data_IF_852702818623
#
_entry.id   IF_852702818623
#
_cell.length_a   1.000
_cell.length_b   1.000
_cell.length_c   1.000
_cell.angle_alpha   90.00
_cell.angle_beta   90.00
_cell.angle_gamma   90.00
#
_symmetry.space_group_name_H-M   'P 1'
#
loop_
_entity.id
_entity.type
_entity.pdbx_description
1 polymer ?
#
# COMPACT_ATOMS: atom_id res chain seq x y z
N UNK A 1 67.49 -11.81 73.93
CA UNK A 1 67.67 -12.96 73.14
C UNK A 1 66.53 -13.48 72.55
N UNK A 2 66.25 -13.81 71.68
CA UNK A 2 65.68 -14.61 70.62
C UNK A 2 64.20 -15.19 71.39
N UNK A 3 63.20 -15.80 70.71
CA UNK A 3 62.38 -15.68 69.47
C UNK A 3 61.38 -15.48 69.26
N UNK A 4 60.28 -15.35 68.30
CA UNK A 4 59.23 -15.37 68.25
C UNK A 4 58.29 -16.85 67.61
N UNK A 5 56.90 -17.14 68.01
CA UNK A 5 55.90 -17.54 67.59
C UNK A 5 55.90 -17.43 65.71
N UNK A 6 55.58 -18.18 65.34
CA UNK A 6 54.59 -17.88 63.59
C UNK A 6 53.55 -18.81 64.04
N UNK A 7 52.43 -18.41 63.64
CA UNK A 7 50.66 -18.90 63.53
C UNK A 7 50.25 -17.46 62.45
N UNK A 8 49.45 -18.14 61.51
CA UNK A 8 48.76 -17.38 60.87
C UNK A 8 48.23 -16.51 60.27
N UNK A 9 48.54 -15.34 59.40
CA UNK A 9 47.42 -14.01 58.95
C UNK A 9 46.42 -14.17 58.05
N UNK A 10 45.27 -14.24 58.16
CA UNK A 10 43.93 -13.88 57.57
C UNK A 10 43.44 -12.32 57.79
N UNK A 11 43.40 -11.62 56.95
CA UNK A 11 42.89 -9.97 55.89
C UNK A 11 43.73 -9.47 55.31
N UNK A 12 43.51 -8.68 54.65
CA UNK A 12 42.26 -7.54 54.20
C UNK A 12 42.25 -7.43 52.94
N UNK A 13 41.14 -7.13 52.19
CA UNK A 13 40.45 -6.33 51.38
C UNK A 13 41.37 -5.54 50.79
N UNK A 14 40.30 -5.63 49.63
CA UNK A 14 39.72 -4.71 48.40
C UNK A 14 39.52 -4.82 46.83
N UNK A 15 38.64 -4.80 46.77
CA UNK A 15 37.89 -4.48 45.09
C UNK A 15 36.83 -4.12 44.79
N UNK A 16 35.91 -3.17 44.74
CA UNK A 16 34.97 -2.52 44.48
C UNK A 16 33.97 -2.94 43.40
N UNK A 17 33.29 -4.15 43.90
CA UNK A 17 31.68 -3.93 42.67
C UNK A 17 30.79 -2.95 42.83
N UNK A 18 30.49 -2.39 41.91
CA UNK A 18 29.77 -1.47 41.77
C UNK A 18 28.64 -2.19 40.58
N UNK A 19 27.59 -2.53 41.58
CA UNK A 19 26.28 -2.75 40.77
C UNK A 19 25.47 -1.77 39.94
N UNK A 20 25.67 -1.86 38.76
CA UNK A 20 24.88 -0.81 38.20
C UNK A 20 24.70 -1.33 37.07
N UNK A 21 23.68 -1.79 36.54
CA UNK A 21 22.68 -2.80 35.83
C UNK A 21 22.69 -1.48 34.61
N UNK A 22 23.76 -1.79 33.89
CA UNK A 22 23.14 -0.79 32.67
C UNK A 22 22.53 -1.95 31.50
N UNK A 23 21.33 -1.26 31.61
CA UNK A 23 20.41 -1.43 30.39
C UNK A 23 21.16 -1.17 28.94
N UNK A 24 21.68 -2.61 28.24
CA UNK A 24 21.98 -2.64 26.96
C UNK A 24 21.16 -1.21 26.07
N UNK A 25 21.91 0.05 25.77
CA UNK A 25 21.08 0.45 24.91
C UNK A 25 21.51 -0.30 23.69
N UNK A 26 20.92 -0.91 22.72
CA UNK A 26 20.90 -1.13 21.41
C UNK A 26 20.78 0.09 20.68
N UNK A 27 22.10 0.59 20.48
CA UNK A 27 22.50 1.33 18.79
C UNK A 27 21.71 0.70 17.77
N UNK A 28 20.77 1.27 17.55
CA UNK A 28 19.95 0.73 15.78
C UNK A 28 21.30 1.67 15.23
N UNK A 29 21.89 0.58 14.17
CA UNK A 29 22.88 0.66 13.06
C UNK A 29 21.77 2.02 12.36
N UNK A 30 21.92 2.69 12.00
CA UNK A 30 21.19 3.87 10.87
C UNK A 30 21.43 3.22 9.28
N UNK A 31 22.60 2.18 9.16
CA UNK A 31 22.60 2.09 7.65
C UNK A 31 21.86 0.55 7.61
N UNK A 32 20.81 -0.02 8.47
CA UNK A 32 19.85 -1.32 8.14
C UNK A 32 18.81 -0.69 7.71
N UNK A 33 18.45 0.86 7.51
CA UNK A 33 17.59 1.04 6.74
C UNK A 33 17.29 1.95 5.49
N UNK A 34 18.62 1.82 4.75
CA UNK A 34 18.88 2.44 3.09
C UNK A 34 17.92 1.22 2.47
N UNK A 35 16.90 1.67 1.67
CA UNK A 35 15.71 1.31 0.75
C UNK A 35 16.96 1.00 -0.30
N UNK A 36 16.93 -0.46 -0.82
CA UNK A 36 17.98 -1.21 -1.82
C UNK A 36 18.64 -0.49 -3.36
N UNK A 37 19.83 -1.24 -3.46
CA UNK A 37 20.27 -0.80 -4.83
C UNK A 37 19.82 -0.53 -5.60
N UNK A 38 19.69 0.35 -7.01
CA UNK A 38 19.05 0.21 -7.74
C UNK A 38 19.25 -1.13 -8.93
N UNK A 39 20.27 -1.91 -8.61
CA UNK A 39 20.05 -3.44 -9.48
C UNK A 39 19.35 -4.57 -9.00
N UNK A 40 18.64 -4.51 -8.11
CA UNK A 40 17.39 -5.41 -7.55
C UNK A 40 16.08 -5.38 -7.76
N UNK A 41 16.08 -4.51 -8.53
CA UNK A 41 14.47 -4.08 -9.28
C UNK A 41 13.79 -4.99 -10.13
N UNK A 42 14.30 -6.44 -10.62
CA UNK A 42 14.13 -6.86 -11.07
C UNK A 42 14.18 -8.78 -11.41
N UNK A 43 15.42 -8.79 -10.16
CA UNK A 43 15.94 -10.56 -10.16
C UNK A 43 15.47 -11.40 -8.85
N UNK A 44 15.03 -10.83 -7.62
CA UNK A 44 15.21 -12.06 -6.80
C UNK A 44 13.34 -12.63 -6.72
N UNK A 45 12.25 -11.51 -7.74
CA UNK A 45 10.89 -11.37 -7.03
C UNK A 45 10.00 -12.08 -8.67
N UNK A 46 10.88 -12.65 -9.42
CA UNK A 46 9.91 -13.48 -10.59
C UNK A 46 8.69 -14.57 -9.53
N UNK A 47 7.76 -14.32 -9.95
CA UNK A 47 6.52 -15.68 -10.07
C UNK A 47 6.57 -15.52 -11.85
N UNK A 48 7.08 -16.66 -12.40
CA UNK A 48 6.91 -17.38 -13.15
C UNK A 48 5.68 -18.37 -13.06
N UNK A 49 4.49 -18.15 -13.68
CA UNK A 49 3.65 -19.22 -13.18
C UNK A 49 3.77 -20.07 -13.62
N UNK A 50 4.02 -21.38 -12.89
CA UNK A 50 4.67 -22.71 -12.93
C UNK A 50 3.34 -23.21 -14.17
N UNK A 51 3.79 -23.70 -15.61
CA UNK A 51 2.95 -24.18 -16.38
C UNK A 51 2.36 -23.43 -17.61
N UNK A 52 3.50 -23.49 -18.45
CA UNK A 52 2.57 -23.76 -20.14
C UNK A 52 4.04 -22.42 -20.95
N UNK A 53 4.88 -22.33 -20.76
CA UNK A 53 5.96 -21.74 -22.06
C UNK A 53 7.19 -22.23 -21.36
N UNK A 54 8.06 -22.72 -22.19
CA UNK A 54 9.26 -23.76 -22.10
C UNK A 54 10.20 -22.40 -22.06
N UNK A 55 10.74 -22.61 -20.61
CA UNK A 55 12.46 -21.65 -20.82
C UNK A 55 13.49 -21.47 -21.85
N UNK A 56 13.09 -22.20 -22.82
CA UNK A 56 14.08 -22.46 -24.18
C UNK A 56 13.51 -21.40 -25.43
N UNK A 57 12.55 -20.31 -25.24
CA UNK A 57 12.65 -19.03 -26.42
C UNK A 57 11.96 -17.77 -25.40
N UNK A 58 13.07 -17.06 -25.80
CA UNK A 58 12.14 -15.45 -24.74
C UNK A 58 10.32 -15.52 -26.09
N UNK A 59 9.59 -16.01 -25.21
CA UNK A 59 8.37 -15.18 -25.42
C UNK A 59 8.33 -14.10 -24.91
N UNK A 60 8.26 -12.86 -25.84
CA UNK A 60 7.52 -11.70 -25.25
C UNK A 60 7.91 -11.34 -24.17
N UNK A 61 8.28 -10.84 -23.17
CA UNK A 61 7.90 -10.59 -21.71
C UNK A 61 7.19 -9.44 -21.58
N UNK A 62 5.85 -9.29 -20.79
CA UNK A 62 5.42 -7.94 -20.19
C UNK A 62 5.56 -7.72 -19.01
N UNK A 63 5.34 -6.58 -18.46
CA UNK A 63 5.42 -6.99 -17.15
C UNK A 63 4.12 -5.67 -16.78
N UNK A 64 3.43 -6.83 -15.47
CA UNK A 64 2.31 -5.99 -15.00
C UNK A 64 2.90 -5.29 -13.46
N UNK A 65 2.10 -3.53 -13.54
CA UNK A 65 2.64 -3.43 -12.44
C UNK A 65 1.88 -3.02 -11.58
N UNK A 66 1.97 -2.47 -10.11
CA UNK A 66 0.57 -2.19 -9.29
C UNK A 66 1.54 -1.24 -8.54
N UNK A 67 0.86 -0.68 -7.74
CA UNK A 67 1.51 0.48 -6.32
C UNK A 67 1.42 -0.63 -4.82
N UNK A 68 2.03 -0.17 -4.44
CA UNK A 68 2.06 -1.02 -3.34
C UNK A 68 1.21 -0.54 -2.12
N UNK A 69 0.09 -1.17 -1.94
CA UNK A 69 -0.81 -0.85 -0.99
C UNK A 69 -1.16 -1.95 -0.14
N UNK A 70 -0.19 -3.22 -0.09
CA UNK A 70 -0.37 -3.99 1.06
C UNK A 70 1.25 -4.65 0.80
N UNK A 71 1.92 -5.67 1.83
CA UNK A 71 2.99 -6.77 1.66
C UNK A 71 2.88 -6.98 0.42
N UNK A 72 4.70 -6.93 -0.42
CA UNK A 72 5.03 -7.41 -1.69
C UNK A 72 4.30 -8.97 -1.85
N UNK A 73 5.03 -9.78 -0.76
CA UNK A 73 4.50 -11.27 -0.78
C UNK A 73 3.27 -11.40 -0.83
N UNK A 74 2.36 -10.64 -0.22
CA UNK A 74 1.30 -11.09 0.03
C UNK A 74 -0.06 -11.22 -1.24
N UNK A 75 0.30 -9.91 -1.90
CA UNK A 75 0.11 -9.13 -3.30
C UNK A 75 0.44 -10.17 -4.37
N UNK A 76 1.50 -10.61 -4.25
CA UNK A 76 2.01 -11.74 -5.08
C UNK A 76 0.98 -12.76 -5.03
N UNK A 77 1.39 -13.51 -3.97
CA UNK A 77 0.25 -14.84 -3.85
C UNK A 77 -1.06 -14.21 -4.47
N UNK A 78 -1.66 -13.26 -3.97
CA UNK A 78 -3.28 -12.62 -4.63
C UNK A 78 -3.71 -12.60 -5.46
N UNK A 79 -2.74 -11.97 -6.19
CA UNK A 79 -2.27 -11.54 -7.65
C UNK A 79 -1.97 -12.65 -8.09
N UNK A 80 -1.43 -13.98 -8.30
CA UNK A 80 -0.84 -15.07 -8.76
C UNK A 80 -2.03 -15.94 -9.84
N UNK A 81 -3.06 -16.07 -9.51
CA UNK A 81 -4.50 -16.84 -10.33
C UNK A 81 -4.89 -15.34 -11.81
N UNK A 82 -4.71 -14.78 -11.32
CA UNK A 82 -4.95 -13.46 -12.46
C UNK A 82 -3.73 -12.90 -13.35
N UNK A 83 -2.78 -13.66 -13.03
CA UNK A 83 -1.22 -13.17 -13.81
C UNK A 83 -1.05 -14.66 -14.81
N UNK A 84 -1.70 -15.68 -13.95
CA UNK A 84 -1.50 -17.05 -14.87
C UNK A 84 -2.70 -16.58 -15.92
N UNK A 85 -3.78 -16.35 -15.33
CA UNK A 85 -4.73 -16.09 -16.55
C UNK A 85 -4.57 -15.23 -17.79
N UNK A 86 -4.15 -13.68 -17.06
CA UNK A 86 -3.79 -12.79 -18.16
C UNK A 86 -2.49 -13.09 -19.09
N UNK A 87 -1.48 -14.21 -18.62
CA UNK A 87 -0.40 -14.81 -19.42
C UNK A 87 -1.29 -15.91 -20.40
N UNK A 88 -2.01 -16.89 -20.20
CA UNK A 88 -2.88 -17.96 -21.20
C UNK A 88 -3.35 -16.78 -21.95
N UNK A 89 -3.73 -15.56 -21.50
CA UNK A 89 -5.21 -14.89 -22.71
C UNK A 89 -4.67 -14.36 -23.68
N UNK A 90 -3.42 -13.58 -23.15
CA UNK A 90 -2.28 -12.75 -24.67
C UNK A 90 -1.68 -13.77 -25.03
N UNK A 91 -1.14 -15.09 -24.58
CA UNK A 91 -0.35 -15.83 -25.11
C UNK A 91 1.48 -15.27 -24.95
N UNK A 92 1.67 -14.66 -23.74
CA UNK A 92 3.07 -13.54 -23.69
C UNK A 92 3.06 -14.61 -21.95
N UNK A 93 4.42 -14.24 -21.76
CA UNK A 93 4.65 -14.31 -20.61
C UNK A 93 4.32 -12.96 -19.65
N UNK A 94 4.21 -13.48 -18.56
CA UNK A 94 3.63 -11.95 -17.78
C UNK A 94 4.33 -12.37 -16.41
N UNK A 95 5.16 -10.66 -16.45
CA UNK A 95 5.84 -11.02 -15.11
C UNK A 95 5.37 -9.78 -14.03
N UNK A 96 5.01 -10.64 -12.90
CA UNK A 96 4.41 -9.32 -11.76
C UNK A 96 5.05 -8.88 -10.83
N UNK A 97 5.14 -6.98 -10.91
CA UNK A 97 5.87 -6.05 -10.76
C UNK A 97 5.12 -5.08 -9.31
N UNK A 98 5.56 -5.11 -8.40
CA UNK A 98 4.84 -4.38 -7.37
C UNK A 98 5.65 -3.08 -6.77
N UNK A 99 5.40 -2.16 -7.00
CA UNK A 99 6.29 -0.55 -7.13
C UNK A 99 7.05 -0.54 -5.73
N UNK A 100 8.10 0.07 -5.73
CA UNK A 100 8.36 0.32 -4.15
C UNK A 100 7.43 1.58 -3.75
N UNK A 101 7.62 2.80 -4.53
CA UNK A 101 6.71 3.92 -4.28
C UNK A 101 5.92 4.38 -5.32
N UNK A 102 4.56 4.28 -5.17
CA UNK A 102 3.66 5.19 -5.78
C UNK A 102 4.33 5.79 -7.33
N UNK A 103 5.08 6.61 -6.88
CA UNK A 103 5.69 7.67 -8.32
C UNK A 103 6.71 6.52 -9.02
N UNK A 104 7.18 5.47 -8.64
CA UNK A 104 7.94 4.45 -9.28
C UNK A 104 6.86 3.53 -10.66
N UNK A 105 5.93 3.44 -10.47
CA UNK A 105 5.31 3.00 -11.30
C UNK A 105 4.65 3.82 -12.48
N UNK A 106 5.16 5.37 -11.89
CA UNK A 106 4.40 6.32 -13.11
C UNK A 106 5.63 6.51 -14.20
N UNK A 107 6.72 6.15 -13.54
CA UNK A 107 8.25 6.40 -14.33
C UNK A 107 8.27 5.13 -15.12
N UNK A 108 8.00 4.41 -14.28
CA UNK A 108 8.32 2.78 -15.31
C UNK A 108 7.67 2.73 -16.43
N UNK A 109 6.57 2.95 -16.39
CA UNK A 109 5.64 2.74 -17.26
C UNK A 109 5.54 3.75 -18.43
N UNK A 110 6.04 5.03 -18.34
CA UNK A 110 6.66 6.44 -19.28
C UNK A 110 7.95 5.31 -19.85
N UNK A 111 8.87 4.98 -19.24
CA UNK A 111 10.43 4.36 -19.92
C UNK A 111 9.80 3.14 -20.56
N UNK A 112 8.37 2.68 -20.71
CA UNK A 112 8.10 1.47 -21.18
C UNK A 112 8.52 -0.02 -20.46
N UNK A 113 9.18 0.09 -19.07
CA UNK A 113 9.79 -1.00 -18.04
C UNK A 113 8.26 -1.57 -18.01
N UNK A 114 7.28 -1.08 -17.24
CA UNK A 114 6.16 -1.88 -16.98
C UNK A 114 5.46 -1.80 -18.42
N UNK A 115 4.11 -2.55 -18.90
CA UNK A 115 3.56 -2.64 -19.81
C UNK A 115 2.14 -2.28 -19.81
N UNK A 116 1.69 -3.37 -18.43
CA UNK A 116 0.40 -2.75 -18.48
C UNK A 116 0.51 -2.46 -16.99
N UNK A 117 -0.08 -1.29 -16.65
CA UNK A 117 0.10 -1.12 -14.63
C UNK A 117 -1.55 -0.77 -14.53
N UNK A 118 -1.99 -1.37 -13.21
CA UNK A 118 -3.09 -1.08 -12.21
C UNK A 118 -2.52 0.23 -11.10
N UNK A 119 -2.98 1.46 -11.37
CA UNK A 119 -2.96 2.34 -10.61
C UNK A 119 -4.33 2.72 -9.71
N UNK A 120 -3.41 2.85 -7.83
CA UNK A 120 -4.63 3.68 -7.29
C UNK A 120 -5.08 4.86 -8.06
N UNK A 121 -6.38 5.14 -7.30
CA UNK A 121 -6.72 6.57 -7.99
C UNK A 121 -6.09 7.70 -8.20
N UNK A 122 -5.31 7.85 -6.65
CA UNK A 122 -4.45 9.22 -6.36
C UNK A 122 -3.09 9.00 -7.02
N UNK A 123 -2.86 7.99 -7.58
CA UNK A 123 -1.27 7.50 -8.55
C UNK A 123 -1.77 8.27 -9.73
N UNK A 124 -2.79 7.50 -10.42
CA UNK A 124 -3.23 7.61 -11.33
C UNK A 124 -3.57 9.39 -11.89
N UNK A 125 -4.34 9.66 -10.75
CA UNK A 125 -4.55 11.31 -10.95
C UNK A 125 -3.00 12.42 -10.74
N UNK A 126 -2.10 11.83 -10.19
CA UNK A 126 -0.57 12.28 -10.19
C UNK A 126 0.35 11.67 -11.64
N UNK A 127 -0.26 10.75 -12.15
CA UNK A 127 0.12 10.36 -13.35
C UNK A 127 -0.22 11.45 -14.58
N UNK A 128 -1.52 11.86 -14.60
CA UNK A 128 -2.17 12.60 -15.51
C UNK A 128 -1.50 14.01 -15.11
N UNK A 129 -1.47 14.48 -14.09
CA UNK A 129 -0.85 15.68 -13.96
C UNK A 129 0.86 15.80 -14.07
N UNK A 130 0.99 14.48 -14.34
CA UNK A 130 2.58 14.13 -15.08
C UNK A 130 2.02 14.04 -16.64
N UNK A 131 1.75 14.14 -17.15
CA UNK A 131 1.03 13.76 -18.49
C UNK A 131 1.46 12.35 -18.92
N UNK A 132 1.03 11.57 -18.21
CA UNK A 132 1.30 9.68 -18.92
C UNK A 132 0.37 9.51 -20.09
N UNK A 133 -0.83 10.17 -20.08
CA UNK A 133 -1.52 10.32 -21.25
C UNK A 133 -0.32 9.85 -22.91
N UNK A 134 0.41 10.63 -22.77
CA UNK A 134 1.11 10.46 -24.14
C UNK A 134 2.32 9.48 -24.06
N UNK A 135 2.43 8.50 -22.61
CA UNK A 135 2.91 7.02 -23.21
C UNK A 135 2.08 6.13 -23.05
N UNK A 136 0.58 6.26 -22.82
CA UNK A 136 0.04 5.16 -22.08
C UNK A 136 -1.25 5.58 -22.08
N UNK A 137 -2.05 4.43 -22.43
CA UNK A 137 -3.66 4.32 -22.79
C UNK A 137 -4.19 3.69 -21.14
N UNK A 138 -5.63 4.45 -21.10
CA UNK A 138 -6.40 4.18 -20.33
C UNK A 138 -6.95 2.87 -21.03
N UNK A 139 -7.51 1.19 -20.53
CA UNK A 139 -8.14 0.56 -21.21
C UNK A 139 -9.08 0.30 -20.00
N UNK A 140 -9.50 0.59 -18.80
CA UNK A 140 -10.11 -0.07 -18.29
C UNK A 140 -10.04 0.55 -16.47
N UNK A 141 -10.95 0.38 -15.51
CA UNK A 141 -11.06 0.56 -13.98
C UNK A 141 -11.23 -0.72 -13.19
N UNK A 142 -11.07 -1.40 -12.30
CA UNK A 142 -11.58 -2.01 -11.47
C UNK A 142 -12.69 -2.07 -10.42
N UNK A 143 -13.95 -2.64 -10.47
CA UNK A 143 -14.75 -2.69 -9.53
C UNK A 143 -15.15 -3.97 -8.58
N UNK A 144 -15.88 -3.75 -7.85
CA UNK A 144 -16.65 -4.27 -6.38
C UNK A 144 -18.13 -4.38 -6.46
N UNK A 145 -18.37 -6.14 -7.00
CA UNK A 145 -20.00 -6.18 -6.78
C UNK A 145 -20.70 -4.89 -8.01
N UNK A 146 -20.61 -4.68 -8.97
CA UNK A 146 -20.76 -3.55 -10.12
C UNK A 146 -20.44 -2.34 -9.53
N UNK A 147 -20.01 -2.28 -8.08
CA UNK A 147 -19.98 -0.79 -7.99
C UNK A 147 -18.46 -0.44 -7.94
N UNK A 148 -18.49 0.99 -9.14
CA UNK A 148 -17.17 0.96 -9.20
C UNK A 148 -16.41 1.99 -8.84
N UNK A 149 -16.85 2.18 -6.93
CA UNK A 149 -16.83 3.96 -6.21
C UNK A 149 -16.26 2.96 -4.69
N UNK A 150 -15.36 3.46 -4.05
CA UNK A 150 -15.24 3.02 -2.61
C UNK A 150 -15.35 4.17 -1.90
N UNK A 151 -14.91 4.19 -0.35
CA UNK A 151 -14.77 5.53 -0.14
C UNK A 151 -13.65 5.54 1.10
N UNK A 152 -13.20 6.97 1.38
CA UNK A 152 -12.11 6.86 2.37
C UNK A 152 -13.22 7.12 3.99
N UNK A 153 -12.41 6.27 5.08
CA UNK A 153 -12.98 6.44 6.01
C UNK A 153 -12.12 7.12 7.15
N UNK A 154 -12.42 8.02 8.50
CA UNK A 154 -11.78 8.57 9.30
C UNK A 154 -12.34 7.40 10.15
N UNK A 155 -11.54 6.62 10.73
CA UNK A 155 -11.64 5.65 11.72
C UNK A 155 -11.61 6.39 13.09
N UNK A 156 -11.81 6.09 14.29
CA UNK A 156 -11.66 6.48 15.53
C UNK A 156 -12.04 5.26 16.77
N UNK A 157 -11.15 4.93 17.92
CA UNK A 157 -11.45 4.10 18.71
C UNK A 157 -13.00 4.33 19.68
N UNK A 158 -14.18 3.59 19.69
CA UNK A 158 -15.17 3.73 19.81
C UNK A 158 -15.54 4.69 21.17
N UNK A 159 -14.66 5.14 21.78
CA UNK A 159 -15.19 6.24 22.98
C UNK A 159 -15.48 7.38 22.47
N UNK A 160 -14.44 7.83 21.03
CA UNK A 160 -14.46 9.22 20.36
C UNK A 160 -15.41 9.15 19.53
N UNK A 161 -16.16 9.96 19.67
CA UNK A 161 -17.87 10.28 18.71
C UNK A 161 -17.81 11.29 17.43
N UNK A 162 -16.91 12.06 18.01
CA UNK A 162 -16.82 13.35 17.02
C UNK A 162 -15.02 14.12 17.10
N UNK A 163 -14.80 14.44 15.97
CA UNK A 163 -13.41 15.35 15.58
C UNK A 163 -12.65 15.64 16.75
N UNK A 164 -13.88 16.63 17.31
CA UNK A 164 -13.95 17.61 18.75
C UNK A 164 -12.95 16.93 19.25
N UNK A 165 -13.56 15.47 20.17
CA UNK A 165 -12.99 14.70 21.33
C UNK A 165 -11.65 14.43 21.07
N UNK A 166 -10.68 14.64 19.55
CA UNK A 166 -10.07 13.58 19.31
C UNK A 166 -8.99 15.08 18.91
N UNK A 167 -9.29 16.26 19.42
CA UNK A 167 -7.68 17.54 19.75
C UNK A 167 -6.74 17.28 20.46
N UNK A 168 -5.51 16.87 20.19
CA UNK A 168 -4.12 16.65 20.90
C UNK A 168 -4.50 15.01 20.92
N UNK A 169 -5.01 14.34 20.27
CA UNK A 169 -5.13 12.88 20.38
C UNK A 169 -4.12 12.39 18.94
N UNK A 170 -3.85 11.74 19.05
CA UNK A 170 -2.99 10.83 18.27
C UNK A 170 -3.60 10.42 16.79
N UNK A 171 -2.99 10.44 15.58
CA UNK A 171 -3.48 10.05 14.23
C UNK A 171 -2.83 9.03 13.36
N UNK A 172 -3.37 8.62 12.77
CA UNK A 172 -2.32 7.62 11.98
C UNK A 172 -3.15 7.53 10.12
N UNK A 173 -2.10 7.96 9.38
CA UNK A 173 -2.37 7.72 8.13
C UNK A 173 -1.59 6.53 7.37
N UNK A 174 -2.14 6.55 5.75
CA UNK A 174 -1.54 5.21 5.97
C UNK A 174 0.24 6.05 4.75
N UNK A 175 0.20 6.56 4.04
CA UNK A 175 0.88 7.18 3.59
C UNK A 175 0.27 8.26 2.72
N UNK A 176 1.27 9.11 2.15
CA UNK A 176 1.41 10.67 1.30
C UNK A 176 0.72 10.15 -0.04
N UNK A 177 0.96 9.38 -0.74
CA UNK A 177 0.28 8.50 -2.14
C UNK A 177 -0.91 8.12 -2.02
N UNK A 178 -1.34 7.49 -1.10
CA UNK A 178 -2.87 6.91 -0.94
C UNK A 178 -3.71 7.80 -1.09
N UNK A 179 -4.90 7.93 -1.72
CA UNK A 179 -6.12 8.31 -1.74
C UNK A 179 -7.06 8.20 -0.39
N UNK A 180 -7.39 7.14 -0.22
CA UNK A 180 -8.25 6.34 1.05
C UNK A 180 -7.46 7.03 2.35
N UNK A 181 -6.30 6.52 2.07
CA UNK A 181 -5.75 6.70 3.51
C UNK A 181 -4.77 7.70 3.83
N UNK A 182 -4.88 8.46 3.04
CA UNK A 182 -4.09 10.40 3.06
C UNK A 182 -4.82 11.32 2.06
N UNK A 183 -5.01 11.36 0.82
CA UNK A 183 -5.47 12.80 0.06
C UNK A 183 -6.95 13.22 0.58
N UNK A 184 -7.66 12.30 0.73
CA UNK A 184 -8.92 12.17 0.77
C UNK A 184 -9.70 12.87 1.87
N UNK A 185 -9.02 11.58 3.32
CA UNK A 185 -9.23 12.28 4.62
C UNK A 185 -8.81 13.50 4.55
N UNK A 186 -7.62 13.50 4.48
CA UNK A 186 -6.57 15.24 4.80
C UNK A 186 -7.22 16.07 4.35
N UNK A 187 -7.50 16.94 2.54
CA UNK A 187 -8.60 17.23 2.40
C UNK A 187 -10.03 17.24 3.17
N UNK A 188 -10.78 16.66 3.47
CA UNK A 188 -11.88 16.18 4.47
C UNK A 188 -11.13 17.37 5.44
N UNK A 189 -10.37 16.88 6.15
CA UNK A 189 -9.94 17.43 7.49
C UNK A 189 -9.87 19.20 7.63
N UNK A 190 -8.91 19.45 6.22
CA UNK A 190 -8.48 20.57 6.03
C UNK A 190 -10.16 21.92 5.74
N UNK A 191 -10.85 20.93 4.97
CA UNK A 191 -12.64 21.57 4.44
C UNK A 191 -13.01 21.72 6.33
N UNK A 192 -12.59 21.21 7.20
CA UNK A 192 -13.72 21.35 8.17
C UNK A 192 -12.50 22.24 9.37
N UNK A 193 -11.42 22.79 8.91
CA UNK A 193 -10.72 23.76 9.18
C UNK A 193 -9.73 23.30 10.23
N UNK A 194 -9.76 21.54 10.25
CA UNK A 194 -8.42 20.88 10.68
C UNK A 194 -7.25 20.73 10.08
N UNK A 195 -6.27 21.49 10.54
CA UNK A 195 -5.04 20.90 9.95
C UNK A 195 -4.26 19.72 11.14
N UNK A 196 -4.16 18.87 10.93
CA UNK A 196 -3.84 17.65 11.58
C UNK A 196 -2.74 17.52 12.06
N UNK A 197 -1.58 18.43 11.99
CA UNK A 197 -0.15 18.35 12.06
C UNK A 197 -0.04 19.49 13.29
N UNK A 198 -1.51 20.26 13.40
CA UNK A 198 -1.49 21.50 14.29
C UNK A 198 -2.95 20.78 15.51
N UNK A 199 -3.58 20.18 15.13
CA UNK A 199 -4.79 19.45 15.54
C UNK A 199 -4.61 17.88 16.16
N UNK A 200 -3.91 17.66 16.11
CA UNK A 200 -4.03 15.98 16.84
C UNK A 200 -2.01 16.57 17.83
N UNK A 201 -1.91 15.74 18.52
CA UNK A 201 -0.69 15.82 19.50
C UNK A 201 0.62 15.36 18.56
N UNK A 202 0.16 13.97 17.77
CA UNK A 202 1.04 13.39 16.39
C UNK A 202 0.15 12.59 15.63
N UNK A 203 0.98 12.75 14.20
CA UNK A 203 0.17 12.46 13.15
C UNK A 203 1.50 11.08 12.72
N UNK A 204 1.02 9.87 12.49
CA UNK A 204 2.05 9.01 12.16
C UNK A 204 1.57 8.02 10.91
N UNK A 205 2.62 7.89 10.19
CA UNK A 205 2.60 7.28 8.47
C UNK A 205 2.52 5.50 8.87
N UNK A 206 1.80 4.79 8.65
CA UNK A 206 1.96 3.70 8.81
C UNK A 206 2.35 2.38 7.77
N UNK A 207 1.93 2.84 6.40
CA UNK A 207 2.69 2.34 5.08
C UNK A 207 2.06 1.15 4.68
N UNK A 208 0.11 0.88 5.54
CA UNK A 208 -0.08 -0.05 4.55
C UNK A 208 -1.82 0.27 6.10
N UNK A 209 -3.11 0.15 4.46
CA UNK A 209 -4.39 0.17 5.61
C UNK A 209 -4.69 -0.81 7.28
N UNK A 210 -3.90 -2.08 6.48
CA UNK A 210 -4.03 -3.06 7.67
C UNK A 210 -3.43 -2.46 9.33
N UNK A 211 -2.43 -1.71 8.84
CA UNK A 211 -1.35 -1.35 10.28
C UNK A 211 -2.17 -0.18 10.76
N UNK A 212 -3.00 0.74 10.00
CA UNK A 212 -3.73 1.74 10.84
C UNK A 212 -4.84 1.54 11.03
N UNK A 213 -5.64 0.40 10.96
CA UNK A 213 -6.40 -0.05 11.71
C UNK A 213 -6.69 -1.00 12.61
N UNK A 214 -5.06 -1.75 12.56
CA UNK A 214 -4.47 -2.27 13.73
C UNK A 214 -4.14 -1.31 14.77
N UNK A 215 -3.67 -0.07 14.45
CA UNK A 215 -3.26 0.65 15.79
C UNK A 215 -4.16 1.38 16.47
N UNK A 216 -5.65 1.67 15.54
CA UNK A 216 -6.93 1.97 16.33
C UNK A 216 -7.33 1.06 17.01
N UNK A 217 -7.69 -0.13 16.56
CA UNK A 217 -8.08 -1.34 17.09
C UNK A 217 -7.29 -1.35 18.04
N UNK A 218 -5.80 -1.83 18.40
CA UNK A 218 -5.09 -2.29 19.63
C UNK A 218 -4.98 -0.79 20.70
N UNK A 219 -5.17 0.80 20.13
CA UNK A 219 -4.87 1.73 20.87
C UNK A 219 -3.49 2.22 20.98
N UNK A 220 -2.94 1.70 20.03
CA UNK A 220 -1.67 2.63 19.59
C UNK A 220 -1.69 3.64 18.91
N UNK A 221 -3.14 4.24 18.01
CA UNK A 221 -3.47 5.33 17.89
C UNK A 221 -4.85 5.36 18.01
N UNK A 222 -5.01 6.89 18.32
CA UNK A 222 -6.93 7.19 18.49
C UNK A 222 -7.30 7.01 17.60
N UNK A 223 -7.20 7.40 16.17
CA UNK A 223 -7.89 7.40 15.07
C UNK A 223 -6.84 7.48 14.15
N UNK A 224 -7.22 7.01 12.81
CA UNK A 224 -6.91 7.18 11.52
C UNK A 224 -7.74 7.37 10.29
N UNK A 225 -6.74 7.09 9.20
CA UNK A 225 -7.83 7.01 8.03
C UNK A 225 -6.93 5.89 6.85
N UNK A 226 -8.62 5.60 6.20
CA UNK A 226 -8.24 3.71 5.90
C UNK A 226 -9.70 4.30 4.72
N UNK A 227 -9.88 3.13 4.26
CA UNK A 227 -11.24 2.49 3.18
C UNK A 227 -12.27 1.54 3.70
N UNK A 228 -13.09 1.87 3.39
CA UNK A 228 -14.53 1.10 3.95
C UNK A 228 -14.36 -0.60 3.74
N UNK A 229 -13.91 -0.89 2.40
CA UNK A 229 -13.97 -2.13 1.52
C UNK A 229 -13.02 -3.10 2.49
N UNK A 230 -11.97 -1.88 3.34
CA UNK A 230 -10.87 -3.20 3.92
C UNK A 230 -11.48 -3.21 5.52
N UNK A 231 -11.79 -2.07 6.20
CA UNK A 231 -11.68 -1.69 7.25
C UNK A 231 -13.43 -2.21 8.16
N UNK A 232 -14.34 -2.13 7.19
CA UNK A 232 -15.85 -2.91 7.66
C UNK A 232 -15.61 -4.21 7.58
N UNK A 233 -14.91 -4.98 6.63
CA UNK A 233 -14.71 -6.58 6.67
C UNK A 233 -13.90 -7.01 7.93
N UNK A 234 -13.46 -6.40 8.84
CA UNK A 234 -12.34 -6.54 9.97
C UNK A 234 -12.84 -6.53 11.03
N UNK A 235 -12.59 -8.06 12.02
CA UNK A 235 -12.57 -8.05 13.25
C UNK A 235 -12.84 -7.00 14.10
N UNK A 236 -12.17 -6.16 14.17
CA UNK A 236 -11.68 -4.53 14.67
C UNK A 236 -13.30 -3.99 14.14
N UNK A 237 -14.05 -3.85 13.38
CA UNK A 237 -14.62 -3.35 12.99
C UNK A 237 -16.37 -4.39 13.78
N UNK A 238 -16.10 -5.45 13.23
CA UNK A 238 -17.51 -5.78 13.36
C UNK A 238 -17.26 -6.57 15.46
N UNK A 239 -16.18 -6.34 15.59
CA UNK A 239 -16.48 -6.34 17.30
C UNK A 239 -16.35 -5.18 18.04
N UNK A 240 -16.77 -3.87 16.55
CA UNK A 240 -16.84 -2.47 17.46
C UNK A 240 -15.43 -1.89 18.34
N UNK A 241 -14.27 -2.58 18.49
CA UNK A 241 -13.20 -2.06 18.64
C UNK A 241 -12.66 -0.75 17.77
N UNK A 242 -13.37 -0.11 16.50
CA UNK A 242 -13.37 0.73 15.66
C UNK A 242 -14.47 1.14 15.38
N UNK A 243 -14.23 2.55 15.24
CA UNK A 243 -15.93 3.25 14.92
C UNK A 243 -15.59 3.88 13.73
N UNK A 244 -16.78 4.28 12.87
CA UNK A 244 -16.47 5.23 11.30
C UNK A 244 -17.15 6.26 12.07
N UNK A 245 -16.08 7.68 11.95
CA UNK A 245 -16.46 9.04 12.11
C UNK A 245 -16.80 9.67 10.83
N UNK A 246 -16.32 9.64 10.01
CA UNK A 246 -16.18 10.65 8.64
C UNK A 246 -15.93 9.87 7.41
N UNK A 247 -17.00 9.48 6.45
CA UNK A 247 -16.85 8.55 4.88
C UNK A 247 -16.52 10.02 4.43
N UNK A 248 -15.58 9.91 3.29
CA UNK A 248 -15.19 11.04 2.20
C UNK A 248 -16.33 10.82 0.93
N UNK A 249 -16.21 11.69 0.58
CA UNK A 249 -17.04 11.50 -1.20
C UNK A 249 -16.51 10.38 -1.71
N UNK A 250 -17.49 9.98 -2.59
CA UNK A 250 -17.01 8.57 -3.61
C UNK A 250 -15.39 8.63 -3.96
N UNK A 251 -14.40 7.52 -4.02
CA UNK A 251 -13.54 7.64 -4.71
C UNK A 251 -13.59 6.09 -5.90
N UNK A 252 -13.36 6.88 -7.39
CA UNK A 252 -13.36 5.91 -8.32
C UNK A 252 -12.35 4.68 -8.05
N UNK A 253 -12.43 3.38 -8.69
CA UNK A 253 -11.19 2.64 -7.59
C UNK A 253 -10.35 2.47 -9.01
N UNK A 254 -9.11 1.72 -8.92
CA UNK A 254 -7.93 1.29 -9.66
C UNK A 254 -8.45 1.64 -10.98
N UNK A 255 -7.13 2.19 -11.67
CA UNK A 255 -7.01 2.34 -13.53
C UNK A 255 -5.75 1.68 -13.75
N UNK A 256 -6.57 1.07 -15.00
CA UNK A 256 -5.58 -0.07 -15.44
C UNK A 256 -4.82 1.02 -16.88
N UNK A 257 -3.85 1.24 -16.92
CA UNK A 257 -3.08 1.61 -18.22
C UNK A 257 -2.65 0.58 -18.76
N UNK A 258 -1.91 0.86 -20.19
CA UNK A 258 -1.03 -0.12 -21.30
C UNK A 258 -0.37 0.99 -21.50
N UNK A 259 1.05 0.42 -21.72
CA UNK A 259 2.19 1.62 -22.36
C UNK A 259 1.91 1.42 -23.83
N UNK A 260 1.84 3.00 -24.45
CA UNK A 260 1.23 3.55 -25.84
C UNK A 260 1.65 2.58 -26.51
N UNK A 261 3.43 2.44 -26.91
CA UNK A 261 3.69 1.87 -27.78
C UNK A 261 3.79 0.78 -27.96
N UNK A 262 3.34 0.00 -26.99
CA UNK A 262 2.67 -1.50 -27.25
C UNK A 262 1.60 -1.54 -28.31
N UNK A 263 0.89 -0.48 -28.70
CA UNK A 263 -0.01 -0.11 -29.92
C UNK A 263 -1.60 0.10 -29.46
N UNK A 264 -2.22 -0.19 -30.31
CA UNK A 264 -3.46 0.46 -29.80
C UNK A 264 -4.43 -1.58 -30.23
N UNK A 265 -4.12 -2.20 -30.84
CA UNK A 265 -4.51 -3.56 -30.78
C UNK A 265 -3.99 -4.22 -29.51
N UNK A 266 -2.84 -4.10 -28.88
CA UNK A 266 -2.90 -4.79 -27.86
C UNK A 266 -3.37 -4.00 -26.53
N UNK A 267 -4.30 -3.13 -26.61
CA UNK A 267 -4.42 -2.06 -25.57
C UNK A 267 -6.05 -2.34 -25.61
N UNK A 268 -6.46 -2.90 -26.56
CA UNK A 268 -7.77 -3.29 -27.09
C UNK A 268 -8.13 -4.68 -26.27
N UNK A 269 -7.36 -5.53 -26.97
CA UNK A 269 -6.78 -7.47 -26.34
C UNK A 269 -6.58 -7.05 -24.93
N UNK A 270 -5.88 -6.33 -24.24
CA UNK A 270 -6.04 -6.31 -22.85
C UNK A 270 -7.08 -5.72 -22.03
N UNK A 271 -8.20 -4.88 -22.99
CA UNK A 271 -9.39 -4.47 -22.35
C UNK A 271 -10.51 -5.56 -22.94
N UNK A 272 -10.48 -6.26 -23.44
CA UNK A 272 -11.50 -7.05 -23.84
C UNK A 272 -11.37 -8.26 -22.67
N UNK A 273 -9.88 -8.53 -22.30
CA UNK A 273 -9.96 -9.49 -21.85
C UNK A 273 -9.90 -9.23 -20.18
N UNK A 274 -9.76 -8.30 -19.71
CA UNK A 274 -10.26 -7.56 -18.22
C UNK A 274 -11.60 -7.62 -17.99
N UNK A 275 -12.28 -6.91 -18.63
CA UNK A 275 -13.76 -6.97 -19.07
C UNK A 275 -14.77 -8.32 -19.43
N UNK A 276 -13.67 -9.28 -19.54
CA UNK A 276 -14.65 -10.78 -19.36
C UNK A 276 -14.27 -11.38 -18.21
N UNK A 277 -13.31 -11.07 -17.69
CA UNK A 277 -13.18 -11.40 -16.20
C UNK A 277 -13.87 -11.54 -14.52
N UNK A 278 -14.99 -12.44 -14.58
CA UNK A 278 -16.07 -12.11 -13.27
C UNK A 278 -15.38 -13.15 -11.75
N UNK A 279 -15.87 -12.75 -10.81
CA UNK A 279 -15.92 -13.92 -9.50
C UNK A 279 -16.05 -15.20 -10.36
N UNK A 280 -16.57 -15.78 -11.49
CA UNK A 280 -16.71 -16.82 -11.65
C UNK A 280 -15.48 -17.28 -12.48
N UNK A 281 -14.62 -16.50 -13.24
CA UNK A 281 -13.52 -17.03 -14.17
C UNK A 281 -12.62 -17.33 -13.16
N UNK A 282 -11.87 -18.61 -14.10
CA UNK A 282 -11.10 -19.09 -13.54
C UNK A 282 -9.88 -19.51 -14.11
N UNK A 283 -8.68 -19.98 -13.70
CA UNK A 283 -7.57 -20.45 -14.54
C UNK A 283 -8.38 -21.80 -14.99
N UNK A 284 -7.03 -22.19 -16.24
CA UNK A 284 -7.01 -23.49 -16.31
C UNK A 284 -6.89 -24.64 -15.03
N UNK A 285 -6.38 -23.90 -14.17
CA UNK A 285 -5.77 -25.41 -12.91
C UNK A 285 -7.52 -25.11 -11.80
N UNK A 286 -8.28 -24.00 -12.52
CA UNK A 286 -9.60 -24.10 -11.80
C UNK A 286 -9.85 -23.08 -10.30
N UNK A 287 -8.54 -22.47 -10.28
CA UNK A 287 -8.47 -21.40 -9.44
C UNK A 287 -9.11 -20.41 -9.69
N UNK A 288 -10.02 -19.41 -8.39
CA UNK A 288 -10.76 -18.17 -9.15
C UNK A 288 -9.69 -17.24 -9.56
N UNK A 289 -9.87 -16.54 -10.47
CA UNK A 289 -8.95 -15.57 -11.22
C UNK A 289 -9.11 -14.27 -10.12
N UNK A 290 -10.32 -13.69 -9.46
CA UNK A 290 -10.58 -13.02 -8.91
C UNK A 290 -10.55 -13.43 -7.49
N UNK A 291 -9.49 -14.16 -6.80
CA UNK A 291 -9.91 -14.93 -5.57
C UNK A 291 -9.89 -13.89 -4.70
N UNK A 292 -11.31 -13.46 -3.88
CA UNK A 292 -11.17 -13.11 -2.50
C UNK A 292 -10.68 -13.83 -1.45
N UNK A 293 -10.87 -15.12 -1.51
CA UNK A 293 -10.14 -15.98 -0.47
C UNK A 293 -8.63 -15.63 0.04
N UNK A 294 -7.99 -15.36 -1.21
CA UNK A 294 -6.69 -14.82 -1.19
C UNK A 294 -6.54 -13.00 -0.82
N UNK A 295 -7.66 -12.37 -0.73
CA UNK A 295 -8.10 -11.41 -0.44
C UNK A 295 -7.70 -10.20 -1.92
N UNK A 296 -8.42 -10.97 -2.99
CA UNK A 296 -8.05 -10.17 -3.93
C UNK A 296 -9.76 -8.82 -3.87
N UNK A 297 -9.17 -7.77 -3.64
CA UNK A 297 -10.24 -6.54 -3.37
C UNK A 297 -11.31 -6.87 -4.44
N UNK A 298 -11.26 -7.01 -5.63
CA UNK A 298 -12.38 -6.83 -7.31
C UNK A 298 -13.02 -7.83 -7.34
N UNK A 299 -14.01 -7.59 -8.20
CA UNK A 299 -14.77 -8.88 -8.74
C UNK A 299 -14.96 -8.65 -9.84
N UNK A 300 -14.32 -7.65 -10.60
CA UNK A 300 -14.29 -7.47 -12.02
C UNK A 300 -13.73 -6.47 -12.78
N UNK A 301 -13.93 -5.85 -13.91
CA UNK A 301 -13.79 -4.61 -14.80
C UNK A 301 -14.94 -4.14 -15.70
N UNK A 302 -14.29 -2.57 -15.67
CA UNK A 302 -15.17 -1.69 -16.04
C UNK A 302 -14.85 -0.50 -17.02
N UNK A 303 -15.22 0.07 -18.23
CA UNK A 303 -15.05 0.90 -18.57
C UNK A 303 -15.42 2.03 -17.86
N UNK A 304 -14.85 3.28 -17.81
CA UNK A 304 -16.08 4.64 -17.48
C UNK A 304 -14.90 6.05 -18.58
N UNK A 305 -15.96 6.48 -18.32
CA UNK A 305 -14.85 7.79 -19.46
C UNK A 305 -14.02 8.75 -18.02
N UNK A 306 -12.77 9.24 -19.11
CA UNK A 306 -11.87 9.31 -17.74
C UNK A 306 -11.80 10.43 -17.20
N UNK A 307 -13.13 11.31 -16.97
CA UNK A 307 -13.39 12.46 -16.07
C UNK A 307 -14.17 11.38 -14.56
N UNK A 308 -14.12 10.35 -14.66
CA UNK A 308 -14.35 9.57 -13.46
C UNK A 308 -13.31 10.21 -12.18
N UNK A 309 -12.15 10.15 -12.98
CA UNK A 309 -11.30 10.60 -11.75
C UNK A 309 -10.76 12.07 -11.51
N UNK A 310 -11.55 13.24 -11.97
CA UNK A 310 -12.09 14.47 -12.00
C UNK A 310 -11.68 14.63 -10.38
N UNK A 311 -13.15 14.08 -9.78
CA UNK A 311 -12.99 14.17 -8.02
C UNK A 311 -10.99 13.79 -7.54
N UNK A 312 -10.92 12.87 -8.03
CA UNK A 312 -9.40 12.49 -7.26
C UNK A 312 -8.20 13.71 -7.74
N UNK A 313 -8.47 14.30 -8.98
CA UNK A 313 -7.51 15.25 -9.22
C UNK A 313 -7.86 16.62 -8.28
N UNK A 314 -9.54 17.20 -8.46
CA UNK A 314 -9.69 18.03 -7.67
C UNK A 314 -9.10 17.59 -6.22
N UNK A 315 -9.39 16.78 -5.44
CA UNK A 315 -9.07 16.54 -4.29
C UNK A 315 -7.33 16.68 -4.14
N UNK A 316 -6.59 15.95 -5.28
CA UNK A 316 -4.87 15.68 -4.90
C UNK A 316 -5.05 17.31 -5.15
N UNK A 317 -4.96 17.89 -5.96
CA UNK A 317 -4.87 19.69 -6.00
C UNK A 317 -5.01 20.20 -4.53
N UNK A 318 -6.01 20.04 -3.87
CA UNK A 318 -6.43 21.01 -2.89
C UNK A 318 -5.23 20.43 -1.86
N UNK A 319 -4.23 19.27 -1.70
CA UNK A 319 -3.75 18.59 -0.63
C UNK A 319 -2.32 18.85 -1.38
N UNK A 320 -1.92 19.37 -2.49
CA UNK A 320 -0.83 19.39 -3.79
C UNK A 320 0.42 20.38 -2.84
N UNK A 321 -0.36 21.47 -2.19
CA UNK A 321 0.53 22.34 -1.80
C UNK A 321 0.50 22.51 -0.26
N UNK A 322 -0.70 21.47 0.56
CA UNK A 322 -0.20 21.39 1.72
C UNK A 322 0.96 20.96 2.19
N UNK A 323 1.84 21.90 3.05
CA UNK A 323 2.92 21.74 3.49
C UNK A 323 2.71 21.26 5.27
N UNK A 324 3.16 20.11 6.04
CA UNK A 324 2.99 20.36 7.25
C UNK A 324 3.68 21.53 7.95
N UNK A 325 3.51 21.84 8.82
CA UNK A 325 4.36 23.14 9.47
C UNK A 325 5.25 22.44 9.88
N UNK A 326 6.86 23.31 9.93
CA UNK A 326 7.80 23.00 10.02
C UNK A 326 7.86 22.46 11.44
N UNK A 327 8.08 21.36 12.09
CA UNK A 327 8.55 21.08 13.69
C UNK A 327 9.54 22.10 14.24
#
# INVERSE_FOLDING_TARGET
MNARRAIQIFFVIAGLALLTGCSEKVSVDETSLVAGQRDEVYGKHEISAKGSLSESQPAEAINFGITPWDEPEKLKRMYAPFIAHLSERLKLRVRFVVAQEYNDLVADLKRGIIHIAAFSPGAYSDALDQGIEREAVYVASTQDSGNSHYRGLVISRPQYKSLKELKGKTFAFVEKGSSSGYKFPLALLLQKGIDPYRYFSKVFYLGSHAHVVEAVANGKADAGATWDGYAEKTPAYRDKKIATLFKTQPIPYDAILVYRKKGPQFARKVQQHLLSIDTKTTTASGEKVLNKELGFPYTGYVVHKPQVYDVVRQTSRLVKNYKPPKE
#
